data_IF_891229831658
#
_entry.id   IF_891229831658
#
_cell.length_a   1.000
_cell.length_b   1.000
_cell.length_c   1.000
_cell.angle_alpha   90.00
_cell.angle_beta   90.00
_cell.angle_gamma   90.00
#
_symmetry.space_group_name_H-M   'P 1'
#
loop_
_entity.id
_entity.type
_entity.pdbx_description
1 polymer ?
#
# COMPACT_ATOMS: atom_id res chain seq x y z
N UNK A 1 -41.79 -30.70 0.95
CA UNK A 1 -40.99 -31.18 0.88
C UNK A 1 -39.57 -30.81 1.57
N UNK A 2 -39.20 -30.85 2.33
CA UNK A 2 -37.76 -30.56 3.17
C UNK A 2 -36.94 -31.42 3.09
N UNK A 3 -35.83 -31.50 2.49
CA UNK A 3 -35.42 -32.39 2.48
C UNK A 3 -33.57 -32.35 3.70
N UNK A 4 -34.14 -32.89 4.78
CA UNK A 4 -32.94 -32.89 5.77
C UNK A 4 -31.49 -33.96 5.27
N UNK A 5 -30.98 -33.54 5.26
CA UNK A 5 -29.78 -34.61 4.60
C UNK A 5 -28.70 -34.73 6.31
N UNK A 6 -29.09 -35.52 7.02
CA UNK A 6 -28.10 -35.99 7.87
C UNK A 6 -26.77 -36.74 7.81
N UNK A 7 -25.86 -36.27 8.08
CA UNK A 7 -24.21 -36.27 8.17
C UNK A 7 -24.36 -37.57 9.39
N UNK A 8 -23.76 -38.41 8.98
CA UNK A 8 -23.60 -39.55 10.33
C UNK A 8 -21.88 -38.67 10.75
N UNK A 9 -21.57 -38.39 11.99
CA UNK A 9 -20.21 -38.68 12.57
C UNK A 9 -20.15 -39.91 13.25
N UNK A 10 -18.59 -40.61 12.78
CA UNK A 10 -18.10 -41.31 13.52
C UNK A 10 -17.48 -40.75 14.71
N UNK A 11 -17.40 -41.04 15.64
CA UNK A 11 -16.98 -41.59 16.95
C UNK A 11 -15.94 -42.78 17.19
N UNK A 12 -14.85 -42.83 17.12
CA UNK A 12 -13.71 -43.84 18.01
C UNK A 12 -12.61 -43.30 18.02
N UNK A 13 -12.13 -43.25 19.78
CA UNK A 13 -11.02 -42.28 20.22
C UNK A 13 -9.83 -43.81 20.12
N UNK A 14 -8.94 -43.25 20.52
CA UNK A 14 -7.66 -43.71 20.85
C UNK A 14 -6.39 -42.98 20.93
N UNK A 15 -6.24 -42.80 21.89
CA UNK A 15 -4.87 -42.03 22.59
C UNK A 15 -3.30 -42.43 22.05
N UNK A 16 -2.65 -41.56 21.31
CA UNK A 16 -1.49 -41.49 21.70
C UNK A 16 -0.95 -39.94 21.64
N UNK A 17 -0.41 -39.83 22.53
CA UNK A 17 0.89 -38.80 23.03
C UNK A 17 1.96 -38.52 21.78
N UNK A 18 2.00 -37.92 20.85
CA UNK A 18 3.08 -37.89 20.13
C UNK A 18 3.31 -35.78 20.07
N UNK A 19 4.55 -35.68 21.29
CA UNK A 19 5.33 -34.84 21.40
C UNK A 19 5.82 -34.46 19.91
N UNK A 20 5.66 -32.95 19.81
CA UNK A 20 6.21 -31.97 18.72
C UNK A 20 7.47 -31.99 19.15
N UNK A 21 8.74 -33.13 18.46
CA UNK A 21 10.04 -32.48 18.35
C UNK A 21 10.32 -30.83 17.32
N UNK A 22 10.76 -30.13 18.27
CA UNK A 22 11.48 -28.95 17.36
C UNK A 22 13.07 -29.41 17.56
N UNK A 23 13.77 -29.99 16.36
CA UNK A 23 14.59 -29.99 16.11
C UNK A 23 15.91 -28.87 16.48
N UNK A 24 16.11 -28.06 17.64
CA UNK A 24 17.09 -27.61 17.79
C UNK A 24 18.60 -28.25 17.41
N UNK A 25 19.29 -27.55 16.34
CA UNK A 25 20.76 -27.73 15.91
C UNK A 25 21.55 -27.49 17.49
N UNK A 26 22.01 -28.86 17.56
CA UNK A 26 22.97 -28.72 18.68
C UNK A 26 24.35 -28.12 18.01
N UNK A 27 25.00 -26.93 19.17
CA UNK A 27 26.34 -26.80 19.17
C UNK A 27 26.94 -27.11 20.64
N UNK A 28 28.11 -27.44 20.78
CA UNK A 28 29.21 -28.21 21.70
C UNK A 28 29.59 -27.31 22.93
N UNK A 29 28.93 -27.93 24.18
CA UNK A 29 29.15 -27.37 25.45
C UNK A 29 30.68 -27.92 25.84
N UNK A 30 31.93 -27.36 25.77
CA UNK A 30 32.57 -27.48 26.74
C UNK A 30 33.26 -27.22 27.90
N UNK A 31 33.66 -28.05 29.01
CA UNK A 31 33.53 -27.98 30.21
C UNK A 31 34.09 -26.60 31.26
N UNK A 32 33.58 -26.47 32.35
CA UNK A 32 33.88 -25.48 33.36
C UNK A 32 35.43 -26.13 34.43
N UNK A 33 36.61 -25.89 34.41
CA UNK A 33 37.14 -25.47 36.21
C UNK A 33 38.41 -24.97 36.70
N UNK A 34 38.19 -24.52 37.62
CA UNK A 34 38.98 -24.05 38.45
C UNK A 34 40.66 -23.05 38.78
N UNK A 35 40.95 -22.08 39.09
CA UNK A 35 41.68 -21.89 40.27
C UNK A 35 41.41 -20.46 40.72
N UNK A 36 40.94 -20.56 42.06
CA UNK A 36 41.70 -20.49 43.60
C UNK A 36 42.84 -19.16 44.20
N UNK A 37 42.10 -18.74 44.36
CA UNK A 37 42.17 -17.35 45.57
C UNK A 37 43.88 -17.28 45.51
N UNK A 38 44.06 -15.99 46.07
CA UNK A 38 44.97 -15.17 47.83
C UNK A 38 45.25 -13.93 47.41
N UNK A 39 44.60 -13.18 48.83
CA UNK A 39 45.48 -12.10 49.22
C UNK A 39 46.05 -10.90 48.95
N UNK A 40 44.85 -9.98 49.31
CA UNK A 40 45.69 -8.88 49.90
C UNK A 40 46.60 -7.81 49.27
N UNK A 41 46.69 -6.26 49.50
CA UNK A 41 47.26 -5.83 49.83
C UNK A 41 47.85 -4.76 48.88
N UNK A 42 47.08 -3.70 48.39
CA UNK A 42 47.82 -2.19 47.71
C UNK A 42 46.15 -1.32 48.04
N UNK A 43 46.05 -0.61 49.02
CA UNK A 43 44.79 0.52 49.05
C UNK A 43 46.16 1.60 48.43
N UNK A 44 45.16 2.51 47.79
CA UNK A 44 45.68 3.70 46.99
C UNK A 44 45.75 3.73 45.08
N UNK A 45 44.88 3.38 44.77
CA UNK A 45 44.41 4.28 43.91
C UNK A 45 42.91 4.21 43.17
N UNK A 46 41.95 3.31 44.49
CA UNK A 46 40.94 2.97 43.90
C UNK A 46 39.38 4.63 44.14
N UNK A 47 40.37 5.90 44.81
CA UNK A 47 39.66 6.99 44.51
C UNK A 47 39.82 8.12 43.69
N UNK A 48 40.51 7.68 43.19
CA UNK A 48 40.42 8.89 41.56
C UNK A 48 40.10 8.14 40.40
N UNK A 49 39.87 6.80 40.49
CA UNK A 49 39.06 5.93 39.61
C UNK A 49 37.53 5.97 39.35
N UNK A 50 36.74 6.12 40.78
CA UNK A 50 35.65 6.13 41.31
C UNK A 50 35.53 7.81 40.56
N UNK A 51 35.97 8.98 41.12
CA UNK A 51 36.22 9.65 40.80
C UNK A 51 35.97 10.29 39.54
N UNK A 52 37.07 10.40 38.64
CA UNK A 52 36.71 9.91 37.04
C UNK A 52 35.27 9.50 36.70
N UNK A 53 35.35 8.14 36.66
CA UNK A 53 34.28 7.35 36.67
C UNK A 53 32.37 8.41 36.64
N UNK A 54 32.85 9.08 37.58
CA UNK A 54 31.50 9.74 37.80
C UNK A 54 31.08 10.88 37.31
N UNK A 55 33.07 11.75 37.31
CA UNK A 55 32.64 12.91 36.36
C UNK A 55 32.86 12.78 34.82
N UNK A 56 33.54 11.59 34.65
CA UNK A 56 33.01 11.02 33.23
C UNK A 56 31.23 10.78 32.58
N UNK A 57 30.48 10.01 34.10
CA UNK A 57 29.03 9.93 34.05
C UNK A 57 28.45 10.93 34.06
N UNK A 58 28.96 12.31 34.46
CA UNK A 58 28.06 13.61 34.47
C UNK A 58 28.53 14.39 33.70
N UNK A 59 29.20 14.31 33.09
CA UNK A 59 30.10 15.26 31.72
C UNK A 59 29.79 14.68 30.31
N UNK A 60 28.95 12.98 30.36
CA UNK A 60 28.64 12.73 29.42
C UNK A 60 27.24 12.71 29.17
N UNK A 61 26.55 13.13 30.25
CA UNK A 61 25.36 14.34 29.84
C UNK A 61 25.42 15.53 28.97
N UNK A 62 25.96 15.24 28.04
CA UNK A 62 26.29 15.95 26.57
C UNK A 62 24.81 15.29 26.09
N UNK A 63 23.92 16.51 26.02
CA UNK A 63 22.63 16.01 25.20
C UNK A 63 22.66 15.65 24.02
N UNK A 64 22.26 14.73 23.59
CA UNK A 64 22.84 13.93 22.09
C UNK A 64 22.54 15.16 21.20
N UNK A 65 22.71 15.18 19.82
CA UNK A 65 22.65 15.88 18.91
C UNK A 65 21.21 16.19 18.37
N UNK A 66 20.45 15.35 18.60
CA UNK A 66 19.28 15.57 18.72
C UNK A 66 18.21 16.34 19.67
N UNK A 67 18.74 16.56 20.95
CA UNK A 67 18.27 17.32 21.72
C UNK A 67 18.34 18.90 22.18
N UNK A 68 19.52 19.10 21.27
CA UNK A 68 20.14 21.09 20.97
C UNK A 68 19.22 20.94 19.70
N UNK A 69 18.88 20.26 18.64
CA UNK A 69 17.98 20.97 17.72
C UNK A 69 16.48 21.09 17.90
N UNK A 70 16.21 20.78 18.73
CA UNK A 70 14.39 20.79 19.32
C UNK A 70 14.23 22.49 19.62
N UNK A 71 15.79 22.98 19.52
CA UNK A 71 14.84 24.91 20.01
C UNK A 71 15.82 25.80 19.05
N UNK A 72 16.38 25.11 17.87
CA UNK A 72 16.49 26.00 16.16
C UNK A 72 15.54 25.60 15.03
N UNK A 73 14.91 24.38 15.53
CA UNK A 73 14.13 24.18 14.59
C UNK A 73 12.16 25.30 14.64
N UNK A 74 12.34 26.43 14.61
CA UNK A 74 11.24 27.63 14.31
C UNK A 74 12.11 27.98 12.88
N UNK A 75 12.62 27.03 12.50
CA UNK A 75 12.69 27.34 10.49
C UNK A 75 11.27 26.92 10.38
N UNK A 76 10.62 27.82 9.78
CA UNK A 76 9.66 27.71 8.63
C UNK A 76 9.75 26.07 7.84
N UNK A 77 9.10 25.19 8.67
CA UNK A 77 8.71 24.16 7.77
C UNK A 77 8.01 24.08 6.53
N UNK A 78 8.33 24.62 5.72
CA UNK A 78 7.39 24.50 4.14
C UNK A 78 6.62 23.30 4.42
N UNK A 79 5.64 23.73 5.16
CA UNK A 79 4.27 22.61 5.27
C UNK A 79 3.72 22.42 4.17
N UNK A 80 4.05 21.20 3.02
CA UNK A 80 3.01 20.90 2.15
C UNK A 80 1.52 21.08 2.29
N UNK A 81 1.42 22.14 1.80
CA UNK A 81 -0.45 22.27 1.83
C UNK A 81 -1.26 21.34 1.74
N UNK A 82 -2.37 21.46 2.64
CA UNK A 82 -3.08 20.50 2.95
C UNK A 82 -4.05 19.38 1.40
N UNK A 83 -4.07 18.71 0.76
CA UNK A 83 -4.04 18.19 -0.43
C UNK A 83 -5.46 18.86 -0.95
N UNK A 84 -6.28 19.13 0.00
CA UNK A 84 -7.90 20.21 -0.32
C UNK A 84 -7.43 21.30 -1.13
N UNK A 85 -6.51 22.16 -0.59
CA UNK A 85 -5.92 23.43 -1.12
C UNK A 85 -4.33 23.31 -2.35
N UNK A 86 -4.05 22.12 -2.64
CA UNK A 86 -3.19 22.03 -3.27
C UNK A 86 -3.32 22.07 -4.52
N UNK A 87 -2.39 22.69 -5.33
CA UNK A 87 -2.67 23.58 -6.85
C UNK A 87 -2.62 22.65 -7.41
N UNK A 88 -1.48 21.46 -7.61
CA UNK A 88 -1.45 20.65 -8.70
C UNK A 88 -2.56 19.70 -8.91
N UNK A 89 -3.55 19.48 -8.00
CA UNK A 89 -4.70 18.81 -7.66
C UNK A 89 -6.31 19.47 -9.32
N UNK A 90 -6.05 20.67 -9.48
CA UNK A 90 -6.38 21.41 -10.08
C UNK A 90 -5.91 21.90 -11.16
N UNK A 91 -4.67 21.73 -11.21
CA UNK A 91 -4.18 22.02 -12.73
C UNK A 91 -4.67 21.64 -13.57
N UNK A 92 -4.51 22.41 -14.93
CA UNK A 92 -4.95 22.29 -16.04
C UNK A 92 -4.66 20.99 -16.55
N UNK A 93 -4.83 20.30 -17.46
CA UNK A 93 -4.40 19.04 -18.35
C UNK A 93 -3.72 19.48 -19.19
N UNK A 94 -2.50 18.83 -18.56
CA UNK A 94 -0.59 18.56 -19.33
C UNK A 94 -1.10 18.10 -20.61
N UNK A 95 0.22 17.76 -21.25
CA UNK A 95 0.24 16.74 -22.62
C UNK A 95 0.51 15.60 -22.01
N UNK A 96 0.61 15.26 -20.56
CA UNK A 96 0.74 13.63 -20.41
C UNK A 96 -0.32 13.38 -19.70
N UNK A 97 -0.38 12.02 -19.48
CA UNK A 97 -1.80 11.48 -19.43
C UNK A 97 -1.79 11.71 -17.56
N UNK A 98 -3.05 11.62 -16.89
CA UNK A 98 -2.76 11.48 -15.62
C UNK A 98 -3.08 10.22 -14.74
N UNK A 99 -2.76 9.51 -14.14
CA UNK A 99 -2.57 8.09 -13.34
C UNK A 99 -2.67 8.35 -12.08
N UNK A 100 -4.48 7.56 -11.42
CA UNK A 100 -4.34 7.53 -9.92
C UNK A 100 -3.54 6.21 -9.93
N UNK A 101 -2.93 6.20 -9.55
CA UNK A 101 -2.15 4.54 -8.48
C UNK A 101 -2.66 4.18 -7.23
N UNK A 102 -4.09 3.28 -6.99
CA UNK A 102 -4.68 3.12 -5.80
C UNK A 102 -3.86 1.34 -5.71
N UNK A 103 -3.22 1.45 -4.52
CA UNK A 103 -2.48 0.56 -3.79
C UNK A 103 -3.07 0.08 -2.25
N UNK A 104 -2.84 -1.24 -2.05
CA UNK A 104 -4.12 -1.55 -1.30
C UNK A 104 -3.15 -2.21 -0.24
N UNK A 105 -4.07 -3.51 0.42
CA UNK A 105 -3.50 -4.06 1.68
C UNK A 105 -3.13 -5.62 1.19
N UNK A 106 -2.14 -5.38 0.44
CA UNK A 106 -1.59 -7.12 -0.33
C UNK A 106 0.09 -7.05 0.18
N UNK A 107 0.78 -8.10 0.47
CA UNK A 107 1.93 -8.30 0.66
C UNK A 107 2.73 -7.75 -0.59
N UNK A 108 1.79 -7.89 -1.36
CA UNK A 108 2.64 -7.21 -3.12
C UNK A 108 2.75 -5.68 -2.97
N UNK A 109 2.19 -5.18 -1.96
CA UNK A 109 2.07 -3.42 -2.71
C UNK A 109 3.99 -2.94 -1.65
N UNK A 110 5.01 -3.99 -1.66
CA UNK A 110 6.38 -3.65 -1.91
C UNK A 110 6.76 -3.56 -3.21
N UNK A 111 6.20 -3.31 -4.05
CA UNK A 111 6.27 -2.82 -5.76
C UNK A 111 6.02 -1.90 -5.91
N UNK A 112 5.06 -1.13 -5.25
CA UNK A 112 4.80 0.01 -5.40
C UNK A 112 5.24 1.20 -5.68
N UNK A 113 6.18 1.36 -5.20
CA UNK A 113 7.48 2.01 -5.21
C UNK A 113 7.75 2.20 -7.00
N UNK A 114 8.80 1.00 -7.18
CA UNK A 114 8.64 0.31 -8.42
C UNK A 114 7.57 0.55 -9.72
N UNK A 115 6.31 0.35 -9.35
CA UNK A 115 5.15 0.61 -9.89
C UNK A 115 4.88 2.19 -10.49
N UNK A 116 5.07 2.81 -9.56
CA UNK A 116 5.14 4.38 -9.73
C UNK A 116 5.94 4.74 -10.25
N UNK A 117 7.72 4.49 -10.02
CA UNK A 117 8.50 4.79 -10.62
C UNK A 117 8.35 4.91 -12.16
N UNK A 118 7.64 3.55 -12.89
CA UNK A 118 7.44 3.13 -13.90
C UNK A 118 6.41 4.02 -14.65
N UNK A 119 5.29 4.21 -14.02
CA UNK A 119 4.32 4.93 -14.09
C UNK A 119 4.90 6.66 -14.90
N UNK A 120 5.50 6.92 -13.44
CA UNK A 120 6.22 8.31 -13.89
C UNK A 120 6.92 8.46 -14.78
N UNK A 121 7.24 7.52 -16.10
CA UNK A 121 8.26 7.31 -16.91
C UNK A 121 7.29 7.99 -18.00
N UNK A 122 5.64 8.07 -18.30
CA UNK A 122 5.14 8.54 -18.96
C UNK A 122 3.64 9.33 -18.67
N UNK A 123 3.49 9.26 -17.54
CA UNK A 123 2.28 10.07 -16.62
C UNK A 123 2.94 11.08 -15.77
N UNK A 124 1.65 11.76 -15.33
CA UNK A 124 1.50 12.36 -14.17
C UNK A 124 1.40 11.51 -13.20
N UNK A 125 1.75 11.23 -12.16
CA UNK A 125 1.47 10.27 -10.84
C UNK A 125 1.00 10.37 -9.85
N UNK A 126 -0.27 10.27 -9.21
CA UNK A 126 -1.33 10.17 -7.78
C UNK A 126 -1.19 9.05 -7.50
N UNK A 127 -0.45 8.62 -6.12
CA UNK A 127 -1.31 6.96 -5.39
C UNK A 127 -1.74 7.89 -4.24
N UNK A 128 -2.71 6.60 -4.36
CA UNK A 128 -3.46 6.89 -3.16
C UNK A 128 -3.61 5.12 -2.55
N UNK A 129 -2.60 4.62 -1.41
CA UNK A 129 -2.40 4.29 -0.54
C UNK A 129 -3.47 4.22 0.96
N UNK A 130 -3.87 3.21 0.80
CA UNK A 130 -4.57 2.91 2.13
C UNK A 130 -4.01 2.23 3.06
N UNK A 131 -4.25 2.46 4.28
CA UNK A 131 -3.75 2.01 5.45
C UNK A 131 -2.46 1.23 5.40
N UNK A 132 -3.15 0.30 4.84
CA UNK A 132 -2.09 -1.58 5.32
C UNK A 132 -1.54 -1.62 3.96
N UNK A 133 -1.75 -0.72 2.87
CA UNK A 133 -0.82 -0.65 1.63
C UNK A 133 0.34 0.55 2.33
N UNK A 134 -0.15 1.38 2.93
CA UNK A 134 1.23 2.40 3.29
C UNK A 134 2.30 1.42 3.99
N UNK A 135 2.10 0.74 4.42
CA UNK A 135 3.03 0.00 5.60
C UNK A 135 3.71 -0.70 4.35
N UNK A 136 3.31 -1.62 3.91
CA UNK A 136 3.87 -2.50 3.15
C UNK A 136 4.95 -1.79 1.79
N UNK A 137 3.94 -0.52 0.95
CA UNK A 137 4.80 -0.08 0.33
C UNK A 137 6.10 0.94 0.71
N UNK A 138 5.90 1.31 2.10
CA UNK A 138 6.99 2.19 2.77
C UNK A 138 7.80 1.50 3.31
N UNK A 139 8.06 1.22 4.74
CA UNK A 139 8.40 0.46 5.82
C UNK A 139 8.93 -0.81 5.39
N UNK A 140 7.85 -1.71 4.82
CA UNK A 140 8.50 -3.07 4.42
C UNK A 140 9.15 -3.00 3.03
N UNK A 141 8.93 -2.60 2.05
CA UNK A 141 9.40 -1.64 0.71
C UNK A 141 11.17 -1.86 0.95
N UNK A 142 11.33 -0.80 2.09
CA UNK A 142 12.77 -0.34 1.96
C UNK A 142 13.68 -1.11 2.61
N UNK A 143 12.95 -2.62 3.40
CA UNK A 143 14.23 -3.88 3.44
C UNK A 143 14.36 -4.58 2.64
N UNK A 144 13.24 -4.56 1.49
CA UNK A 144 13.32 -5.38 0.49
C UNK A 144 13.94 -4.81 -0.82
N UNK A 145 13.74 -3.47 -1.22
CA UNK A 145 14.31 -2.77 -2.27
C UNK A 145 14.29 -1.84 -1.95
N UNK A 146 15.35 -1.13 -1.06
CA UNK A 146 15.65 0.45 -0.70
C UNK A 146 16.05 1.25 -1.93
N UNK A 147 17.00 0.97 -3.03
CA UNK A 147 16.97 1.62 -4.08
C UNK A 147 15.65 2.31 -4.78
N UNK A 148 14.43 1.14 -4.64
CA UNK A 148 13.04 1.55 -5.39
C UNK A 148 12.59 3.03 -4.61
N UNK A 149 12.81 2.29 -3.29
CA UNK A 149 12.01 3.65 -1.96
C UNK A 149 13.00 4.87 -2.76
N UNK A 150 13.98 4.83 -2.44
CA UNK A 150 14.85 6.13 -2.90
C UNK A 150 14.63 6.83 -3.95
N UNK A 151 14.40 5.84 -4.93
CA UNK A 151 13.93 6.33 -6.56
C UNK A 151 12.31 7.40 -6.21
N UNK A 152 11.56 6.40 -5.25
CA UNK A 152 10.07 6.91 -5.44
C UNK A 152 9.83 8.13 -4.31
N UNK A 153 11.19 8.39 -3.21
CA UNK A 153 11.27 9.64 -2.43
C UNK A 153 11.72 10.58 -3.36
N UNK A 154 12.88 10.51 -4.28
CA UNK A 154 12.75 11.13 -5.46
C UNK A 154 11.68 12.30 -6.27
N UNK A 155 11.18 10.94 -6.44
CA UNK A 155 10.37 11.88 -7.31
C UNK A 155 8.76 12.68 -6.71
N UNK A 156 8.99 12.07 -5.10
CA UNK A 156 8.08 13.10 -4.40
C UNK A 156 8.88 14.50 -4.25
N UNK A 157 10.25 14.42 -3.84
CA UNK A 157 10.55 15.59 -3.80
C UNK A 157 10.78 16.58 -4.75
N UNK A 158 10.80 16.25 -5.79
CA UNK A 158 10.64 16.88 -7.36
C UNK A 158 9.25 17.10 -7.73
N UNK A 159 7.73 16.72 -6.89
CA UNK A 159 6.92 16.78 -7.01
C UNK A 159 6.20 16.09 -8.17
N UNK A 160 7.09 15.29 -9.10
CA UNK A 160 6.71 14.11 -10.07
C UNK A 160 5.40 13.48 -9.91
N UNK A 161 5.44 12.86 -8.57
CA UNK A 161 4.65 11.70 -7.98
C UNK A 161 4.47 12.30 -6.55
N UNK A 162 2.91 12.54 -6.05
CA UNK A 162 2.41 12.35 -4.93
C UNK A 162 1.79 11.24 -4.23
N UNK A 163 1.60 11.28 -2.96
CA UNK A 163 1.49 10.24 -2.36
C UNK A 163 0.42 10.45 -1.54
N UNK A 164 -0.98 9.92 -0.72
CA UNK A 164 -2.05 10.30 -0.21
C UNK A 164 -2.57 9.13 0.56
N UNK A 165 -3.02 8.97 1.11
CA UNK A 165 -3.48 8.10 2.64
C UNK A 165 -5.28 9.08 3.31
N UNK A 166 -5.96 7.95 3.82
CA UNK A 166 -6.99 8.76 4.21
C UNK A 166 -6.66 9.99 5.15
N UNK A 167 -5.88 10.23 5.58
CA UNK A 167 -5.62 11.54 6.51
C UNK A 167 -5.76 12.56 5.25
N UNK A 168 -5.45 12.43 4.27
CA UNK A 168 -4.93 13.82 3.26
C UNK A 168 -6.45 14.39 2.80
N UNK A 169 -7.38 13.08 2.60
CA UNK A 169 -9.15 13.41 2.32
C UNK A 169 -9.41 14.37 3.40
N UNK A 170 -9.12 14.69 4.45
CA UNK A 170 -9.77 15.96 5.69
C UNK A 170 -8.70 16.61 6.52
N UNK A 171 -7.21 16.37 6.14
CA UNK A 171 -6.53 17.32 6.76
C UNK A 171 -6.74 19.03 6.04
N UNK A 172 -6.66 19.82 7.39
CA UNK A 172 -7.04 21.09 6.84
C UNK A 172 -8.50 21.58 5.93
N UNK A 173 -9.29 20.65 6.27
CA UNK A 173 -10.49 20.49 5.40
C UNK A 173 -11.47 21.60 6.53
N UNK A 174 -11.87 22.86 6.72
CA UNK A 174 -12.12 23.93 7.01
C UNK A 174 -13.79 23.78 6.47
N UNK A 175 -14.44 24.46 4.94
CA UNK A 175 -15.02 25.23 4.64
C UNK A 175 -15.37 24.14 3.57
N UNK A 176 -16.98 24.34 3.55
CA UNK A 176 -17.76 22.97 2.73
C UNK A 176 -17.48 24.09 0.88
N UNK A 177 -17.40 25.54 1.10
CA UNK A 177 -17.82 26.29 -0.10
C UNK A 177 -16.06 26.57 -0.66
N UNK A 178 -14.78 26.67 0.12
CA UNK A 178 -13.82 27.02 -0.49
C UNK A 178 -12.87 25.38 -0.60
N UNK A 179 -13.04 24.64 0.64
CA UNK A 179 -12.25 23.30 0.57
C UNK A 179 -13.13 22.00 -0.47
N UNK A 180 -11.94 21.91 -1.40
CA UNK A 180 -12.83 20.53 -2.75
C UNK A 180 -12.83 19.70 -1.81
N UNK A 181 -13.60 18.50 -2.05
CA UNK A 181 -13.50 17.16 -2.03
C UNK A 181 -12.29 16.44 -2.28
N UNK A 182 -10.89 15.64 -1.76
CA UNK A 182 -10.22 15.74 -2.26
C UNK A 182 -10.31 13.90 -3.50
N UNK A 183 -10.76 13.29 -2.98
CA UNK A 183 -11.38 12.04 -3.60
C UNK A 183 -12.05 12.43 -5.08
N UNK A 184 -13.33 13.78 -5.02
CA UNK A 184 -13.74 13.78 -6.11
C UNK A 184 -12.74 15.12 -6.98
N UNK A 185 -11.78 15.85 -6.67
CA UNK A 185 -11.15 16.41 -7.72
C UNK A 185 -10.25 14.79 -8.12
N UNK A 186 -9.53 14.38 -7.27
CA UNK A 186 -8.76 13.20 -7.93
C UNK A 186 -9.39 12.29 -8.84
N UNK A 187 -10.42 12.26 -9.23
CA UNK A 187 -11.66 12.05 -10.15
C UNK A 187 -11.99 12.89 -11.52
N UNK A 188 -11.52 14.38 -11.18
CA UNK A 188 -11.44 14.94 -12.12
C UNK A 188 -10.12 15.23 -13.15
N UNK A 189 -9.12 14.98 -12.03
CA UNK A 189 -8.04 15.06 -12.28
C UNK A 189 -7.61 14.27 -13.14
N UNK A 190 -7.78 12.39 -12.67
CA UNK A 190 -6.75 11.42 -12.98
C UNK A 190 -7.90 11.41 -14.51
N UNK A 191 -6.96 10.98 -15.88
CA UNK A 191 -7.57 10.31 -16.97
C UNK A 191 -7.63 8.62 -16.66
N UNK A 192 -6.76 7.85 -16.03
CA UNK A 192 -6.90 6.72 -15.83
C UNK A 192 -6.57 6.01 -14.27
N UNK A 193 -7.49 5.30 -14.25
CA UNK A 193 -7.57 4.84 -12.35
C UNK A 193 -6.53 3.27 -12.48
N UNK A 194 -5.97 3.02 -12.08
CA UNK A 194 -5.00 1.55 -11.65
C UNK A 194 -5.21 1.57 -10.19
N UNK A 195 -5.73 -0.01 -10.16
CA UNK A 195 -5.67 -0.37 -8.75
C UNK A 195 -4.83 -1.82 -8.64
N UNK A 196 -3.42 -1.36 -8.39
CA UNK A 196 -2.11 -2.48 -8.30
C UNK A 196 -1.76 -2.15 -7.21
N UNK A 197 -1.42 -3.14 -6.31
CA UNK A 197 -1.95 -4.42 -6.06
C UNK A 197 -3.52 -3.90 -5.11
N UNK A 198 -4.60 -4.64 -5.88
CA UNK A 198 -5.86 -5.06 -5.45
C UNK A 198 -6.15 -6.25 -4.49
N UNK A 199 -6.11 -5.88 -3.33
CA UNK A 199 -6.28 -6.76 -2.33
C UNK A 199 -7.88 -7.61 -2.51
N UNK A 200 -7.92 -8.70 -1.81
CA UNK A 200 -9.31 -9.66 -1.85
C UNK A 200 -10.05 -8.07 -0.83
N UNK A 201 -9.79 -7.58 -0.21
CA UNK A 201 -10.78 -6.75 0.88
C UNK A 201 -11.37 -5.14 0.17
N UNK A 202 -10.34 -5.24 -0.41
CA UNK A 202 -10.78 -3.88 -1.49
C UNK A 202 -11.23 -4.06 -2.91
N UNK A 203 -11.28 -5.18 -3.26
CA UNK A 203 -12.29 -5.84 -4.03
C UNK A 203 -13.29 -6.32 -4.54
N UNK A 204 -13.46 -6.59 -2.94
CA UNK A 204 -14.82 -7.02 -2.15
C UNK A 204 -15.67 -5.57 -1.96
N UNK A 205 -14.80 -4.43 -1.25
CA UNK A 205 -15.30 -3.24 -1.41
C UNK A 205 -16.07 -2.45 -2.24
N UNK A 206 -15.15 -2.38 -3.33
CA UNK A 206 -15.29 -1.95 -4.52
C UNK A 206 -16.75 -2.75 -5.27
N UNK A 207 -16.63 -4.05 -5.43
CA UNK A 207 -17.75 -4.41 -5.89
C UNK A 207 -18.61 -4.77 -4.92
N UNK A 208 -18.73 -4.61 -3.79
CA UNK A 208 -20.03 -4.20 -2.86
C UNK A 208 -20.53 -2.90 -2.33
N UNK A 209 -19.48 -1.47 -3.62
CA UNK A 209 -19.99 -0.21 -3.26
C UNK A 209 -19.62 0.26 -2.07
N UNK A 210 -18.87 -0.59 -1.27
CA UNK A 210 -18.26 0.70 0.21
C UNK A 210 -17.62 1.64 0.19
N UNK A 211 -17.66 2.49 0.49
CA UNK A 211 -16.60 3.64 0.28
C UNK A 211 -16.56 4.33 1.61
N UNK A 212 -15.42 3.52 2.29
CA UNK A 212 -15.63 4.16 3.38
C UNK A 212 -13.68 4.65 4.28
N UNK A 213 -12.65 4.71 2.66
CA UNK A 213 -11.98 5.14 2.82
C UNK A 213 -11.64 6.38 1.76
N UNK A 214 -9.61 6.83 1.23
CA UNK A 214 -10.11 7.72 0.52
C UNK A 214 -9.94 6.97 -0.86
N UNK A 215 -9.17 5.75 -1.05
CA UNK A 215 -9.21 4.86 -1.97
C UNK A 215 -10.46 4.43 -2.77
N UNK A 216 -11.66 3.74 -1.70
CA UNK A 216 -13.16 3.58 -2.16
C UNK A 216 -13.75 4.45 -2.27
N UNK A 217 -13.96 5.60 -1.97
CA UNK A 217 -14.01 6.94 -2.05
C UNK A 217 -13.81 7.46 -3.48
N UNK A 218 -12.75 7.12 -3.92
CA UNK A 218 -12.42 7.60 -5.39
C UNK A 218 -12.73 6.73 -6.53
N UNK A 219 -12.96 5.46 -6.12
CA UNK A 219 -13.20 4.42 -6.84
C UNK A 219 -14.59 4.67 -7.10
N UNK A 220 -15.58 4.67 -5.95
CA UNK A 220 -16.92 4.75 -5.79
C UNK A 220 -17.29 5.99 -6.81
N UNK A 221 -16.65 6.81 -6.93
CA UNK A 221 -17.02 8.10 -7.82
C UNK A 221 -16.51 8.49 -9.38
N UNK A 222 -15.83 7.05 -9.36
CA UNK A 222 -14.83 6.61 -10.65
C UNK A 222 -16.29 7.09 -11.74
N UNK A 223 -15.31 7.66 -13.04
CA UNK A 223 -16.63 7.48 -13.91
C UNK A 223 -16.17 6.37 -15.02
N UNK A 224 -17.51 5.55 -15.44
CA UNK A 224 -17.42 4.15 -15.87
C UNK A 224 -16.81 4.55 -17.64
N UNK A 225 -17.11 5.80 -18.27
CA UNK A 225 -16.26 6.13 -19.20
C UNK A 225 -14.56 6.36 -19.30
N UNK A 226 -14.32 6.33 -18.01
CA UNK A 226 -12.77 6.51 -18.06
C UNK A 226 -12.83 5.18 -17.33
N UNK A 227 -11.52 4.80 -18.45
CA UNK A 227 -10.37 3.47 -18.09
C UNK A 227 -10.30 3.23 -16.52
N UNK A 228 -10.56 1.89 -16.05
CA UNK A 228 -9.66 1.45 -14.89
C UNK A 228 -9.09 0.10 -15.22
N UNK A 229 -8.15 0.12 -15.08
CA UNK A 229 -6.96 -1.61 -14.74
C UNK A 229 -7.17 -1.66 -13.28
N UNK A 230 -7.28 -2.79 -13.07
CA UNK A 230 -7.41 -3.62 -11.57
C UNK A 230 -6.60 -4.95 -11.78
N UNK A 231 -5.39 -4.65 -10.93
CA UNK A 231 -4.72 -5.87 -10.89
C UNK A 231 -4.27 -6.70 -9.27
N UNK A 232 -5.41 -8.17 -9.39
CA UNK A 232 -5.58 -8.35 -7.75
C UNK A 232 -4.19 -9.29 -7.81
N UNK A 233 -4.22 -8.84 -6.52
CA UNK A 233 -2.79 -9.80 -5.86
C UNK A 233 -3.44 -10.18 -4.29
N UNK A 234 -3.18 -11.69 -4.23
CA UNK A 234 -3.64 -12.11 -2.77
C UNK A 234 -3.54 -13.73 -3.20
N UNK A 235 -3.33 -13.86 -1.51
CA UNK A 235 -3.27 -16.04 -1.88
C UNK A 235 -4.10 -16.75 -2.34
N UNK A 236 -3.16 -17.79 -3.28
CA UNK A 236 -4.09 -18.45 -4.06
C UNK A 236 -5.37 -18.82 -3.38
N UNK A 237 -5.39 -19.56 -1.80
CA UNK A 237 -6.87 -19.56 -0.81
C UNK A 237 -8.27 -18.70 -1.36
N UNK A 238 -7.64 -17.36 -1.32
CA UNK A 238 -8.20 -16.01 -1.22
C UNK A 238 -8.56 -16.25 -2.96
N UNK A 239 -7.81 -16.32 -3.75
CA UNK A 239 -7.79 -16.00 -5.27
C UNK A 239 -9.25 -17.29 -5.76
N UNK A 240 -9.07 -18.65 -5.23
CA UNK A 240 -9.74 -19.21 -6.04
C UNK A 240 -11.23 -19.67 -5.14
N UNK A 241 -11.30 -18.06 -3.74
CA UNK A 241 -12.35 -18.32 -3.26
C UNK A 241 -13.67 -18.01 -4.19
N UNK A 242 -15.10 -18.41 -4.05
CA UNK A 242 -16.20 -18.61 -4.97
C UNK A 242 -16.65 -16.85 -4.88
N UNK A 243 -16.13 -15.84 -3.68
CA UNK A 243 -16.90 -14.82 -3.48
C UNK A 243 -15.79 -13.53 -4.43
N UNK A 244 -14.69 -14.23 -4.71
CA UNK A 244 -13.56 -13.46 -4.93
C UNK A 244 -14.09 -13.36 -7.06
N UNK A 245 -14.59 -14.26 -7.54
CA UNK A 245 -15.26 -15.00 -8.67
C UNK A 245 -16.01 -14.07 -9.19
N UNK A 246 -17.12 -13.82 -7.74
CA UNK A 246 -17.90 -12.81 -7.83
C UNK A 246 -18.01 -11.39 -7.99
N UNK A 247 -17.28 -10.77 -7.40
CA UNK A 247 -16.81 -9.70 -7.14
C UNK A 247 -16.03 -9.17 -8.30
N UNK A 248 -14.95 -10.23 -8.94
CA UNK A 248 -14.86 -10.06 -10.84
C UNK A 248 -15.48 -9.51 -11.74
N UNK A 249 -16.33 -10.65 -11.84
CA UNK A 249 -17.53 -10.51 -12.41
C UNK A 249 -17.90 -9.34 -12.72
N UNK A 250 -18.57 -8.71 -11.16
CA UNK A 250 -19.32 -7.30 -11.20
C UNK A 250 -18.15 -6.27 -11.68
N UNK A 251 -17.02 -6.39 -11.03
CA UNK A 251 -16.11 -5.24 -11.84
C UNK A 251 -16.02 -5.23 -13.48
N UNK A 252 -15.87 -6.20 -13.65
CA UNK A 252 -15.76 -6.36 -14.98
C UNK A 252 -17.40 -6.00 -16.29
N UNK A 253 -18.29 -6.02 -15.19
CA UNK A 253 -19.27 -5.81 -15.95
C UNK A 253 -20.04 -4.03 -15.86
N UNK A 254 -18.90 -3.64 -15.12
CA UNK A 254 -18.73 -2.22 -15.09
C UNK A 254 -17.68 -1.56 -15.82
N UNK A 255 -16.81 -2.36 -16.17
CA UNK A 255 -15.77 -2.05 -17.33
C UNK A 255 -14.99 -2.08 -16.60
N UNK A 256 -14.36 -2.41 -15.36
CA UNK A 256 -12.98 -2.92 -15.02
C UNK A 256 -11.91 -3.84 -16.20
N UNK A 257 -11.08 -3.03 -16.14
CA UNK A 257 -9.62 -4.09 -17.07
C UNK A 257 -8.98 -4.91 -15.90
N UNK A 258 -9.45 -6.58 -16.08
CA UNK A 258 -9.02 -7.08 -14.91
C UNK A 258 -7.69 -7.54 -15.32
N UNK A 259 -6.75 -7.30 -14.70
CA UNK A 259 -5.51 -8.51 -14.92
C UNK A 259 -5.58 -9.27 -14.27
N UNK A 260 -5.05 -10.71 -15.03
CA UNK A 260 -5.27 -11.71 -13.91
C UNK A 260 -3.56 -11.90 -13.30
N UNK A 261 -3.91 -12.61 -12.25
CA UNK A 261 -3.40 -12.60 -11.34
C UNK A 261 -1.55 -13.94 -11.87
N UNK A 262 -0.39 -13.45 -11.44
CA UNK A 262 0.63 -14.08 -12.09
C UNK A 262 0.29 -15.32 -10.98
N UNK A 263 0.76 -16.87 -11.73
CA UNK A 263 1.44 -18.25 -11.26
C UNK A 263 2.60 -18.06 -10.95
N UNK A 264 2.78 -18.40 -9.51
CA UNK A 264 4.36 -18.83 -8.92
C UNK A 264 4.48 -20.08 -8.76
N UNK A 265 5.58 -20.64 -8.75
CA UNK A 265 5.71 -22.09 -7.71
C UNK A 265 6.10 -22.03 -6.64
N UNK A 266 5.11 -22.54 -5.48
CA UNK A 266 5.38 -22.32 -4.00
C UNK A 266 6.53 -23.14 -3.75
N UNK A 267 6.67 -22.53 -2.72
CA UNK A 267 8.22 -24.10 -1.79
C UNK A 267 7.64 -25.09 -1.38
N UNK A 268 6.97 -25.90 -1.17
CA UNK A 268 6.18 -27.30 -1.50
C UNK A 268 6.14 -27.68 -2.60
N UNK A 269 5.99 -27.40 -3.92
CA UNK A 269 6.36 -28.08 -5.48
C UNK A 269 4.99 -26.93 -6.00
N UNK A 270 4.11 -26.86 -5.68
CA UNK A 270 2.60 -26.33 -5.66
C UNK A 270 2.59 -25.12 -6.66
N UNK A 271 1.88 -25.13 -7.72
CA UNK A 271 1.70 -23.49 -8.43
C UNK A 271 0.85 -22.72 -7.92
N UNK A 272 1.13 -22.24 -7.18
CA UNK A 272 0.02 -20.78 -6.30
C UNK A 272 -0.23 -20.06 -7.28
N UNK A 273 -1.60 -19.73 -7.70
CA UNK A 273 -1.97 -18.34 -8.57
C UNK A 273 -2.59 -17.45 -7.36
N UNK A 274 -2.40 -16.21 -7.47
CA UNK A 274 -2.15 -14.82 -7.15
C UNK A 274 -1.17 -13.94 -6.59
N UNK A 275 -0.30 -14.09 -7.08
CA UNK A 275 1.00 -13.31 -7.28
C UNK A 275 0.40 -11.54 -8.37
N UNK A 276 0.68 -10.49 -7.67
CA UNK A 276 0.69 -9.37 -8.50
C UNK A 276 1.21 -9.88 -9.88
N UNK A 277 0.70 -9.77 -11.14
CA UNK A 277 1.09 -9.38 -12.65
C UNK A 277 2.48 -8.96 -12.60
N UNK A 278 3.57 -9.32 -13.43
CA UNK A 278 4.78 -8.56 -13.75
C UNK A 278 4.49 -6.83 -13.75
N UNK A 279 5.51 -6.00 -13.44
CA UNK A 279 5.41 -4.61 -12.97
C UNK A 279 5.27 -4.30 -14.54
N UNK A 280 5.79 -4.35 -15.65
CA UNK A 280 5.30 -4.09 -16.92
C UNK A 280 4.60 -4.29 -17.54
N UNK A 281 3.55 -5.55 -17.10
CA UNK A 281 2.51 -5.97 -17.22
C UNK A 281 1.12 -4.63 -17.24
N UNK A 282 1.26 -4.36 -15.88
CA UNK A 282 0.51 -3.22 -15.41
C UNK A 282 0.56 -1.79 -15.98
N UNK A 283 2.07 -1.68 -15.98
CA UNK A 283 2.58 -0.42 -16.79
C UNK A 283 2.10 -0.17 -17.88
N UNK A 284 2.36 -1.64 -18.97
CA UNK A 284 1.89 -1.76 -20.26
C UNK A 284 0.07 -1.48 -20.50
N UNK A 285 -0.39 -2.09 -19.06
CA UNK A 285 -1.96 -1.68 -19.56
C UNK A 285 -2.49 -0.90 -19.04
N UNK A 286 -1.84 0.34 -18.23
CA UNK A 286 -2.21 1.46 -17.47
C UNK A 286 -2.01 2.84 -19.35
N UNK A 287 -0.85 2.12 -20.11
CA UNK A 287 -0.15 2.97 -20.80
C UNK A 287 -1.17 2.94 -21.70
N UNK A 288 -1.98 1.27 -22.56
CA UNK A 288 -2.54 0.94 -23.50
C UNK A 288 -4.08 1.62 -23.45
N UNK A 289 -4.50 1.81 -21.82
CA UNK A 289 -5.93 2.69 -21.36
C UNK A 289 -5.96 3.90 -21.57
N UNK A 290 -4.85 4.48 -21.14
CA UNK A 290 -4.19 6.35 -21.40
C UNK A 290 -4.74 6.66 -22.94
N UNK A 291 -3.83 5.76 -23.93
CA UNK A 291 -3.88 6.15 -25.26
C UNK A 291 -5.53 5.89 -25.38
N UNK A 292 -5.99 4.65 -25.68
CA UNK A 292 -7.48 4.46 -26.04
C UNK A 292 -8.36 5.65 -25.39
N UNK A 293 -8.42 5.95 -24.18
CA UNK A 293 -8.64 6.91 -23.74
C UNK A 293 -8.62 8.60 -24.64
N UNK A 294 -7.28 8.91 -24.61
CA UNK A 294 -6.56 10.39 -25.51
C UNK A 294 -7.54 10.18 -27.09
N UNK A 295 -7.84 8.96 -27.95
CA UNK A 295 -8.20 8.93 -28.69
C UNK A 295 -9.33 9.14 -29.00
N UNK A 296 -9.96 8.62 -27.83
CA UNK A 296 -11.69 9.04 -27.77
C UNK A 296 -11.82 10.64 -27.61
N UNK A 297 -11.30 11.03 -26.79
CA UNK A 297 -11.30 12.51 -26.36
C UNK A 297 -10.84 13.39 -27.53
N UNK A 298 -10.06 12.84 -28.40
CA UNK A 298 -9.52 13.67 -29.49
C UNK A 298 -10.78 13.67 -30.79
N UNK A 299 -11.54 12.10 -30.40
CA UNK A 299 -12.57 12.07 -31.53
C UNK A 299 -13.78 12.81 -31.33
N UNK A 300 -13.87 13.19 -30.00
CA UNK A 300 -15.64 13.63 -29.79
C UNK A 300 -15.20 15.12 -30.27
N UNK A 301 -14.90 16.38 -31.22
CA UNK A 301 -15.02 17.61 -30.84
C UNK A 301 -15.93 18.54 -30.35
N UNK A 302 -15.26 19.05 -29.37
CA UNK A 302 -16.51 20.02 -28.51
C UNK A 302 -17.21 19.71 -27.88
N UNK A 303 -16.93 19.54 -26.11
CA UNK A 303 -17.56 20.43 -25.37
C UNK A 303 -19.35 19.20 -24.72
N UNK A 304 -19.48 18.56 -25.26
CA UNK A 304 -20.66 17.74 -25.16
C UNK A 304 -20.09 16.25 -25.22
N UNK A 305 -19.31 15.65 -24.15
CA UNK A 305 -20.02 14.13 -23.72
C UNK A 305 -20.73 13.58 -23.46
N UNK A 306 -21.94 13.36 -24.06
CA UNK A 306 -22.93 13.02 -23.66
C UNK A 306 -23.14 11.66 -22.60
N UNK A 307 -23.58 12.00 -21.48
CA UNK A 307 -23.50 11.35 -20.73
C UNK A 307 -24.68 10.04 -21.32
N UNK A 308 -24.17 8.82 -21.90
CA UNK A 308 -25.14 7.82 -21.99
C UNK A 308 -26.05 7.71 -20.43
N UNK A 309 -27.09 7.88 -20.79
CA UNK A 309 -28.30 7.74 -19.49
C UNK A 309 -27.59 6.41 -18.62
N UNK A 310 -27.25 6.62 -17.47
CA UNK A 310 -27.53 5.88 -16.34
C UNK A 310 -28.88 5.13 -17.07
N UNK A 311 -29.08 3.79 -17.67
CA UNK A 311 -30.46 3.14 -17.33
C UNK A 311 -31.60 3.87 -16.20
N UNK A 312 -32.19 4.80 -16.80
CA UNK A 312 -33.24 5.20 -15.89
C UNK A 312 -33.98 4.01 -15.49
N UNK A 313 -33.54 4.08 -13.97
CA UNK A 313 -34.10 3.20 -12.96
C UNK A 313 -35.93 3.53 -13.27
N UNK A 314 -36.29 2.77 -13.89
CA UNK A 314 -37.71 3.00 -13.97
C UNK A 314 -38.04 1.63 -13.49
N UNK A 315 -38.71 2.06 -12.16
CA UNK A 315 -39.06 1.38 -10.84
C UNK A 315 -40.03 0.65 -11.45
N UNK A 316 -40.03 -0.83 -11.98
CA UNK A 316 -40.95 -1.70 -12.80
C UNK A 316 -40.41 -3.03 -13.02
N UNK A 317 -40.91 -3.92 -11.76
CA UNK A 317 -41.26 -5.71 -11.75
C UNK A 317 -40.46 -5.46 -10.31
#
# INVERSE_FOLDING_TARGET
QVVQRDFPCPHNSSLRQGSVELMAASWPRGESRLALAAAAGAGAVAAGALGALMAWRSARRRRSPWELGGKLQAEATFSRPPACRADWLRAPPGSRPRVVLVATGSVASVKVPELAAALSGFAEVAVILTKPGRVMATRVASRYAPARVFEWELLQSDGQLRVLGDEDEWEGYESVAEDPVVHVELRKWADVAVVAPCSANTLAKVALGVCDNLATCFLRAWDPYKPAVLAPAMNTVMWEHPTTAQHLRTLESWGYQILPPASKRLACGDVGRGALPPVADVVAAARQAAQGFEGRRGSSGSGAWQRRGFPEWTASG
#
